data_IF_835054424377
#
_entry.id   IF_835054424377
#
_cell.length_a   1.000
_cell.length_b   1.000
_cell.length_c   1.000
_cell.angle_alpha   90.00
_cell.angle_beta   90.00
_cell.angle_gamma   90.00
#
_symmetry.space_group_name_H-M   'P 1'
#
loop_
_entity.id
_entity.type
_entity.pdbx_description
1 polymer ?
#
# COMPACT_ATOMS: atom_id res chain seq x y z
N UNK A 1 -12.50 30.63 27.65
CA UNK A 1 -11.20 31.04 27.58
C UNK A 1 -11.31 32.49 26.33
N UNK A 2 -10.51 33.51 26.62
CA UNK A 2 -10.76 34.60 25.58
C UNK A 2 -10.29 34.14 24.24
N UNK A 3 -9.51 33.03 24.14
CA UNK A 3 -8.84 32.52 23.17
C UNK A 3 -8.39 31.21 22.89
N UNK A 4 -8.37 30.52 22.20
CA UNK A 4 -8.30 28.72 21.84
C UNK A 4 -7.36 28.59 20.08
N UNK A 5 -6.80 27.81 20.06
CA UNK A 5 -6.28 27.28 18.92
C UNK A 5 -6.09 25.76 19.50
N UNK A 6 -6.72 24.65 18.54
CA UNK A 6 -6.74 23.10 18.75
C UNK A 6 -5.42 23.22 17.57
N UNK A 7 -4.46 21.63 18.29
CA UNK A 7 -3.53 21.39 17.90
C UNK A 7 -3.60 20.53 15.82
N UNK A 8 -3.12 21.02 15.19
CA UNK A 8 -2.95 20.44 13.58
C UNK A 8 -2.17 20.08 13.39
N UNK A 9 -1.41 18.42 12.76
CA UNK A 9 -0.48 17.91 12.21
C UNK A 9 -0.38 17.86 10.39
N UNK A 10 1.15 17.60 10.72
CA UNK A 10 1.17 18.08 8.81
C UNK A 10 0.55 16.83 8.25
N UNK A 11 -0.35 16.87 7.35
CA UNK A 11 -0.90 15.96 6.55
C UNK A 11 0.23 15.83 5.04
N UNK A 12 0.70 14.12 5.04
CA UNK A 12 1.28 13.69 4.38
C UNK A 12 0.35 13.71 2.64
N UNK A 13 -0.66 14.16 2.66
CA UNK A 13 -1.42 14.26 1.41
C UNK A 13 -2.06 15.77 1.57
N UNK A 14 -1.11 16.27 0.19
CA UNK A 14 -1.59 18.13 0.27
C UNK A 14 -1.99 18.61 -1.71
N UNK A 15 -2.53 17.46 -1.69
CA UNK A 15 -2.87 17.78 -2.79
C UNK A 15 -4.04 18.25 -3.16
N UNK A 16 -5.15 17.88 -2.35
CA UNK A 16 -6.34 18.75 -2.14
C UNK A 16 -6.33 18.68 -0.33
N UNK A 17 -7.33 19.68 -0.31
CA UNK A 17 -7.13 20.21 0.63
C UNK A 17 -8.19 19.69 2.07
N UNK A 18 -9.63 18.89 1.50
CA UNK A 18 -10.46 17.64 2.57
C UNK A 18 -9.90 16.99 2.79
N UNK A 19 -8.93 16.28 1.88
CA UNK A 19 -7.91 15.02 2.67
C UNK A 19 -6.92 15.44 3.59
N UNK A 20 -6.22 16.86 2.96
CA UNK A 20 -5.38 17.09 3.94
C UNK A 20 -5.99 17.51 5.49
N UNK A 21 -7.39 17.93 5.57
CA UNK A 21 -7.92 18.77 6.85
C UNK A 21 -7.72 16.82 7.86
N UNK A 22 -8.47 16.22 6.66
CA UNK A 22 -9.27 14.84 8.17
C UNK A 22 -7.95 14.08 8.43
N UNK A 23 -6.67 13.88 7.36
CA UNK A 23 -5.73 13.24 7.98
C UNK A 23 -4.71 14.27 8.96
N UNK A 24 -4.96 15.37 8.81
CA UNK A 24 -4.12 16.39 9.65
C UNK A 24 -4.73 16.36 10.97
N UNK A 25 -6.05 16.23 11.41
CA UNK A 25 -6.22 15.93 12.41
C UNK A 25 -6.44 14.65 13.11
N UNK A 26 -6.86 13.71 12.31
CA UNK A 26 -6.68 12.08 12.63
C UNK A 26 -4.93 11.89 12.68
N UNK A 27 -4.24 12.65 12.40
CA UNK A 27 -2.61 11.90 12.34
C UNK A 27 -1.92 12.02 14.01
N UNK A 28 -2.59 13.57 14.46
CA UNK A 28 -2.44 13.95 16.12
C UNK A 28 -2.92 12.37 16.43
N UNK A 29 -2.59 11.65 16.74
CA UNK A 29 -3.13 10.00 17.27
C UNK A 29 -2.07 9.32 16.38
N UNK A 30 -0.78 9.03 16.90
CA UNK A 30 0.32 8.01 16.66
C UNK A 30 -0.10 6.42 16.25
N UNK A 31 -1.81 6.38 17.00
CA UNK A 31 -1.89 4.72 16.30
C UNK A 31 -3.05 5.10 14.83
N UNK A 32 -3.28 6.34 14.04
CA UNK A 32 -3.97 6.70 12.75
C UNK A 32 -2.62 6.01 11.79
N UNK A 33 -1.33 5.77 12.15
CA UNK A 33 -1.15 5.46 11.14
C UNK A 33 -1.04 3.82 10.95
N UNK A 34 -0.85 2.70 11.58
CA UNK A 34 -2.00 1.68 10.99
C UNK A 34 -2.64 2.00 9.95
N UNK A 35 -3.26 2.74 10.45
CA UNK A 35 -4.91 2.89 9.42
C UNK A 35 -4.54 3.92 8.17
N UNK A 36 -4.03 4.82 8.36
CA UNK A 36 -3.54 5.39 7.01
C UNK A 36 -3.02 4.46 6.17
N UNK A 37 -1.78 3.52 6.44
CA UNK A 37 -0.78 2.93 5.66
C UNK A 37 -1.91 1.50 5.13
N UNK A 38 -2.94 1.11 5.80
CA UNK A 38 -3.98 -0.25 5.49
C UNK A 38 -5.02 0.10 4.18
N UNK A 39 -4.71 1.78 4.33
CA UNK A 39 -6.42 2.48 3.39
C UNK A 39 -5.94 3.09 2.17
N UNK A 40 -4.38 3.56 2.17
CA UNK A 40 -3.93 4.70 1.32
C UNK A 40 -3.01 4.35 0.33
N UNK A 41 -4.05 3.42 -0.61
CA UNK A 41 -3.10 2.54 -1.91
C UNK A 41 -3.90 2.63 -2.85
N UNK A 42 -4.98 2.98 -3.08
CA UNK A 42 -5.80 2.85 -4.59
C UNK A 42 -6.15 4.60 -4.87
N UNK A 43 -5.85 4.73 -5.78
CA UNK A 43 -5.90 5.89 -6.23
C UNK A 43 -7.26 5.65 -7.72
N UNK A 44 -7.74 6.57 -7.71
CA UNK A 44 -8.74 6.96 -8.89
C UNK A 44 -8.94 8.18 -9.86
N UNK A 45 -9.30 7.95 -10.93
CA UNK A 45 -9.54 9.38 -11.88
C UNK A 45 -10.85 9.15 -12.48
N UNK A 46 -11.87 9.94 -12.28
CA UNK A 46 -13.40 9.97 -13.69
C UNK A 46 -13.19 9.90 -14.61
N UNK A 47 -14.24 9.57 -15.71
CA UNK A 47 -14.09 9.98 -17.17
C UNK A 47 -14.53 11.41 -16.90
N UNK A 48 -14.14 12.39 -18.03
CA UNK A 48 -13.92 13.53 -18.42
C UNK A 48 -13.15 14.43 -17.26
N UNK A 49 -13.09 13.96 -16.28
CA UNK A 49 -12.42 14.21 -15.04
C UNK A 49 -10.23 14.37 -15.79
N UNK A 50 -10.13 15.65 -14.96
CA UNK A 50 -8.71 15.55 -14.75
C UNK A 50 -8.20 15.79 -13.59
N UNK A 51 -8.74 15.39 -12.94
CA UNK A 51 -7.95 15.08 -11.53
C UNK A 51 -7.88 13.65 -11.20
N UNK A 52 -6.74 13.48 -10.53
CA UNK A 52 -6.92 11.79 -9.70
C UNK A 52 -7.06 11.60 -8.69
N UNK A 53 -7.50 10.89 -7.41
CA UNK A 53 -7.61 11.00 -6.40
C UNK A 53 -7.34 9.88 -5.48
N UNK A 54 -6.98 9.89 -4.20
CA UNK A 54 -7.12 8.96 -3.04
C UNK A 54 -8.31 8.22 -3.27
N UNK A 55 -8.63 6.97 -3.05
CA UNK A 55 -9.60 6.22 -2.98
C UNK A 55 -10.35 6.95 -1.80
N UNK A 56 -11.70 7.31 -1.28
CA UNK A 56 -12.24 7.63 -0.36
C UNK A 56 -11.57 8.93 0.88
N UNK A 57 -10.21 9.70 0.60
CA UNK A 57 -9.88 10.35 1.25
C UNK A 57 -10.45 11.77 1.60
N UNK A 58 -11.35 11.79 0.84
CA UNK A 58 -12.03 13.22 1.23
C UNK A 58 -13.59 12.66 1.68
N UNK A 59 -13.95 12.02 2.00
CA UNK A 59 -15.19 11.76 2.57
C UNK A 59 -15.02 11.19 4.24
N UNK A 60 -15.11 12.45 4.90
CA UNK A 60 -15.01 12.02 6.66
C UNK A 60 -15.40 11.10 7.41
N UNK A 61 -16.54 9.92 6.59
CA UNK A 61 -16.94 9.15 7.13
C UNK A 61 -16.19 7.61 7.44
N UNK A 62 -15.00 7.75 6.62
CA UNK A 62 -14.25 6.59 6.20
C UNK A 62 -12.87 6.71 7.53
N UNK A 63 -12.88 7.82 7.92
CA UNK A 63 -12.30 8.14 8.86
C UNK A 63 -12.42 8.00 10.59
N UNK A 64 -11.70 6.61 11.25
CA UNK A 64 -12.62 5.75 12.39
C UNK A 64 -12.70 6.95 13.83
N UNK A 65 -10.87 7.68 13.58
CA UNK A 65 -10.66 8.66 14.57
C UNK A 65 -12.08 9.84 14.69
N UNK A 66 -12.22 10.70 13.42
CA UNK A 66 -13.46 11.29 13.96
C UNK A 66 -14.57 11.36 14.03
N UNK A 67 -15.21 11.61 15.49
CA UNK A 67 -16.45 11.43 15.06
C UNK A 67 -16.76 13.52 14.44
N UNK A 68 -18.17 12.95 13.86
CA UNK A 68 -18.98 14.19 14.04
C UNK A 68 -20.02 14.63 13.86
N UNK A 69 -20.28 16.21 13.92
CA UNK A 69 -22.09 16.29 13.76
C UNK A 69 -21.78 17.16 12.28
N UNK A 70 -23.03 17.17 11.79
CA UNK A 70 -23.38 17.73 10.32
C UNK A 70 -24.41 18.36 10.52
N UNK A 71 -24.59 20.10 10.13
CA UNK A 71 -25.61 20.62 10.22
C UNK A 71 -25.77 21.05 8.74
N UNK A 72 -26.87 21.22 8.54
CA UNK A 72 -27.36 22.34 7.21
C UNK A 72 -27.30 23.95 8.02
N UNK A 73 -26.46 24.56 6.99
CA UNK A 73 -26.26 26.04 7.22
C UNK A 73 -27.60 26.85 7.23
N UNK A 74 -28.94 26.19 6.23
CA UNK A 74 -30.01 27.02 6.03
C UNK A 74 -30.61 26.72 7.38
N UNK A 75 -29.98 25.76 7.87
CA UNK A 75 -30.75 25.85 9.42
C UNK A 75 -30.31 26.36 10.57
N UNK A 76 -29.07 26.81 10.70
CA UNK A 76 -27.82 27.84 10.97
C UNK A 76 -28.70 29.32 10.73
N UNK A 77 -28.56 29.69 9.40
CA UNK A 77 -29.68 30.67 9.00
C UNK A 77 -30.99 31.01 9.38
N UNK A 78 -31.82 30.31 9.49
CA UNK A 78 -33.34 30.08 10.11
C UNK A 78 -33.86 30.02 11.19
N UNK A 79 -32.72 29.78 11.79
CA UNK A 79 -32.68 30.01 13.53
C UNK A 79 -31.56 31.01 14.20
N UNK A 80 -31.07 31.76 13.32
CA UNK A 80 -30.44 33.21 13.20
C UNK A 80 -29.34 32.82 14.62
N UNK A 81 -28.73 31.25 14.50
CA UNK A 81 -27.38 31.47 15.48
C UNK A 81 -26.26 32.11 15.89
N UNK A 82 -26.11 32.58 16.27
CA UNK A 82 -24.80 33.37 16.33
C UNK A 82 -23.82 32.44 15.92
N UNK A 83 -22.81 32.81 14.70
CA UNK A 83 -21.68 31.58 14.05
C UNK A 83 -20.77 31.95 14.94
N UNK A 84 -20.23 33.10 15.79
CA UNK A 84 -19.33 33.19 16.04
C UNK A 84 -19.28 32.25 17.36
N UNK A 85 -20.27 32.39 18.40
CA UNK A 85 -20.64 31.94 19.50
C UNK A 85 -20.85 30.45 19.29
N UNK A 86 -21.11 29.87 17.99
CA UNK A 86 -21.32 28.42 17.70
C UNK A 86 -20.25 27.75 17.61
N UNK A 87 -18.71 28.34 16.67
CA UNK A 87 -17.98 28.13 16.86
C UNK A 87 -17.26 28.32 17.83
N UNK A 88 -17.12 29.37 18.65
CA UNK A 88 -16.34 28.75 20.06
C UNK A 88 -16.70 27.85 20.82
N UNK A 89 -18.08 27.79 20.91
CA UNK A 89 -18.55 26.31 21.45
C UNK A 89 -18.61 24.81 21.48
N UNK A 90 -17.87 24.95 20.17
CA UNK A 90 -17.41 23.39 19.51
C UNK A 90 -16.01 23.35 19.44
N UNK A 91 -14.87 24.70 19.67
CA UNK A 91 -13.65 24.68 19.59
C UNK A 91 -13.33 24.22 21.01
N UNK A 92 -14.25 25.02 22.10
CA UNK A 92 -14.07 24.79 23.57
C UNK A 92 -14.32 23.43 23.90
N UNK A 93 -15.27 22.63 23.43
CA UNK A 93 -15.27 21.55 23.25
C UNK A 93 -14.58 20.14 22.62
N UNK A 94 -13.45 20.94 21.82
CA UNK A 94 -12.18 20.22 20.95
C UNK A 94 -12.83 19.93 19.53
N UNK A 95 -13.79 20.48 18.84
CA UNK A 95 -13.91 20.11 17.95
C UNK A 95 -13.92 21.68 16.61
N UNK A 96 -12.87 20.67 15.75
CA UNK A 96 -12.93 21.74 14.89
C UNK A 96 -13.43 21.60 13.97
N UNK A 97 -14.32 22.72 13.24
CA UNK A 97 -14.68 23.09 12.07
C UNK A 97 -14.70 22.89 10.37
N UNK A 98 -15.35 22.36 10.04
CA UNK A 98 -15.10 22.20 8.52
C UNK A 98 -16.49 22.79 7.86
N UNK A 99 -16.40 23.57 6.84
CA UNK A 99 -17.39 24.70 6.78
C UNK A 99 -16.16 25.04 5.19
N UNK A 100 -17.91 24.91 4.37
CA UNK A 100 -17.71 25.74 2.93
C UNK A 100 -18.02 27.02 3.17
N UNK A 101 -17.13 28.35 2.28
CA UNK A 101 -17.54 29.72 2.23
C UNK A 101 -17.24 29.81 1.03
N UNK A 102 -18.10 31.10 0.67
CA UNK A 102 -17.59 32.33 -0.11
C UNK A 102 -16.38 32.64 -0.50
N UNK A 103 -15.14 32.24 -1.05
CA UNK A 103 -14.13 32.56 -0.73
C UNK A 103 -13.91 34.06 -1.51
N UNK A 104 -14.43 34.72 -1.93
CA UNK A 104 -14.73 35.95 -2.33
C UNK A 104 -14.14 37.03 -1.05
N UNK A 105 -14.97 36.69 0.40
CA UNK A 105 -14.92 37.50 1.58
C UNK A 105 -13.58 36.48 2.29
N UNK A 106 -12.93 35.97 1.95
CA UNK A 106 -12.03 35.07 2.52
C UNK A 106 -10.74 35.46 2.64
N UNK A 107 -10.43 36.48 3.75
CA UNK A 107 -9.17 37.35 3.45
C UNK A 107 -7.53 36.36 3.89
N UNK A 108 -6.92 36.44 3.13
CA UNK A 108 -5.21 36.01 2.86
C UNK A 108 -5.23 34.63 1.69
N UNK A 109 -6.51 34.42 1.01
CA UNK A 109 -6.82 33.71 -0.22
C UNK A 109 -6.75 34.16 -1.68
N UNK A 110 -6.22 33.69 -3.33
CA UNK A 110 -6.15 34.53 -3.65
C UNK A 110 -7.35 34.46 -3.94
N UNK A 111 -8.60 34.74 -3.59
CA UNK A 111 -9.95 34.55 -4.39
C UNK A 111 -10.20 35.50 -3.35
N UNK A 112 -9.74 36.28 -2.97
CA UNK A 112 -10.24 37.47 -1.64
C UNK A 112 -10.63 38.36 -2.73
N UNK A 113 -11.92 39.20 -2.53
CA UNK A 113 -12.43 40.11 -3.47
C UNK A 113 -12.17 40.29 -4.75
N UNK A 114 -11.48 39.05 -5.66
CA UNK A 114 -11.37 38.82 -6.89
C UNK A 114 -12.60 37.84 -7.71
N UNK A 115 -13.11 36.36 -6.71
CA UNK A 115 -13.95 35.59 -7.50
C UNK A 115 -14.54 35.13 -6.38
N UNK A 116 -16.10 34.95 -6.87
CA UNK A 116 -17.05 34.28 -6.11
C UNK A 116 -17.05 33.18 -6.47
N UNK A 117 -16.14 32.00 -5.53
CA UNK A 117 -15.86 30.57 -5.42
C UNK A 117 -15.86 30.24 -4.06
N UNK A 118 -17.55 29.37 -4.07
CA UNK A 118 -17.71 28.33 -2.97
C UNK A 118 -16.47 27.36 -2.92
N UNK A 119 -15.90 27.40 -1.91
CA UNK A 119 -15.03 25.96 -0.96
C UNK A 119 -14.75 25.93 0.20
N UNK A 120 -14.11 25.10 0.61
CA UNK A 120 -13.95 24.47 2.43
C UNK A 120 -12.92 25.21 2.92
N UNK A 121 -12.77 24.96 3.96
CA UNK A 121 -11.77 25.31 5.03
C UNK A 121 -11.71 24.67 6.60
N UNK A 122 -11.13 24.77 7.00
CA UNK A 122 -11.05 24.54 8.64
C UNK A 122 -10.69 25.69 9.53
N UNK A 123 -11.48 25.74 10.28
CA UNK A 123 -11.82 26.90 11.46
C UNK A 123 -11.18 25.23 13.15
N UNK A 124 -10.04 26.05 13.25
CA UNK A 124 -9.45 25.08 14.34
C UNK A 124 -8.95 26.35 15.97
N UNK A 125 -9.83 27.61 15.75
CA UNK A 125 -9.50 28.67 16.95
C UNK A 125 -10.42 29.40 16.59
N UNK A 126 -10.49 30.62 18.04
CA UNK A 126 -10.83 31.70 17.46
C UNK A 126 -10.00 32.93 18.82
N UNK A 127 -9.96 33.83 18.51
CA UNK A 127 -9.61 35.28 19.72
C UNK A 127 -10.69 36.17 19.66
N UNK A 128 -11.75 36.13 20.93
CA UNK A 128 -12.76 36.84 20.93
C UNK A 128 -12.55 37.85 21.47
N UNK A 129 -11.22 38.66 22.03
CA UNK A 129 -10.89 40.04 22.05
C UNK A 129 -10.99 40.70 20.92
N UNK A 130 -10.54 40.14 19.76
CA UNK A 130 -10.44 40.42 18.54
C UNK A 130 -10.99 40.32 17.47
N UNK A 131 -12.18 39.61 17.71
CA UNK A 131 -13.17 38.89 16.78
C UNK A 131 -12.38 38.45 15.72
N UNK A 132 -11.82 37.27 15.86
CA UNK A 132 -11.49 36.56 14.85
C UNK A 132 -11.56 35.11 14.91
N UNK A 133 -10.79 34.04 13.87
CA UNK A 133 -10.89 32.83 13.93
C UNK A 133 -9.55 32.32 13.41
N UNK A 134 -8.96 31.11 13.84
CA UNK A 134 -7.80 30.26 13.59
C UNK A 134 -8.09 29.83 12.33
N UNK A 135 -8.11 29.99 10.76
CA UNK A 135 -8.33 28.94 10.11
C UNK A 135 -7.42 28.34 9.18
N UNK A 136 -7.49 27.06 8.90
CA UNK A 136 -6.82 26.29 7.76
C UNK A 136 -7.27 26.20 6.64
N UNK A 137 -6.12 26.34 5.38
CA UNK A 137 -6.69 26.01 3.51
C UNK A 137 -5.09 26.82 3.03
N UNK A 138 -5.40 26.47 1.38
CA UNK A 138 -4.39 27.55 0.54
C UNK A 138 -4.31 28.92 0.43
N UNK A 139 -3.35 29.10 1.00
CA UNK A 139 -3.45 30.75 0.96
C UNK A 139 -3.04 31.38 -0.72
N UNK A 140 -2.95 32.64 -0.59
CA UNK A 140 -2.81 33.53 -2.21
C UNK A 140 -1.78 33.06 -2.94
N UNK A 141 -0.50 32.14 -1.84
CA UNK A 141 0.66 31.09 -2.73
C UNK A 141 0.43 30.25 -3.27
N UNK A 142 -0.59 29.12 -2.65
CA UNK A 142 -1.23 28.01 -3.04
C UNK A 142 -0.55 27.19 -1.64
N UNK A 143 -0.36 27.41 -0.45
CA UNK A 143 0.44 27.09 0.17
C UNK A 143 -0.50 26.95 1.50
N UNK A 144 -0.31 25.26 1.60
CA UNK A 144 -1.47 25.12 2.74
C UNK A 144 -0.83 25.71 3.92
N UNK A 145 -1.97 26.61 4.80
CA UNK A 145 -1.08 26.85 5.88
C UNK A 145 -2.30 27.32 6.78
N UNK A 146 -2.23 28.24 7.92
CA UNK A 146 -2.71 28.62 8.85
C UNK A 146 -2.94 29.90 9.39
N UNK A 147 -4.05 30.85 9.54
CA UNK A 147 -4.39 31.88 9.60
C UNK A 147 -5.28 32.59 10.45
N UNK A 148 -4.94 34.03 10.94
CA UNK A 148 -5.95 34.46 11.64
C UNK A 148 -6.86 35.38 10.41
N UNK A 149 -8.51 34.76 10.92
CA UNK A 149 -9.11 35.58 9.94
C UNK A 149 -10.58 36.51 10.42
N UNK A 150 -10.86 37.75 10.23
CA UNK A 150 -11.92 38.60 11.04
C UNK A 150 -13.21 37.59 11.39
N UNK A 151 -13.68 37.58 11.91
CA UNK A 151 -15.25 36.60 12.46
C UNK A 151 -16.22 37.19 10.89
N UNK A 152 -15.84 38.89 10.72
CA UNK A 152 -16.73 39.72 9.76
C UNK A 152 -17.02 39.09 7.88
N UNK A 153 -15.57 38.54 7.78
CA UNK A 153 -15.29 37.25 6.93
C UNK A 153 -16.32 36.11 6.78
N UNK A 154 -16.40 35.13 7.69
CA UNK A 154 -16.62 34.28 7.72
C UNK A 154 -18.36 34.35 7.93
N UNK A 155 -18.78 35.31 8.25
CA UNK A 155 -20.30 35.92 8.43
C UNK A 155 -20.88 35.43 7.15
N UNK A 156 -19.86 36.78 6.16
CA UNK A 156 -20.07 37.26 5.07
C UNK A 156 -19.87 36.28 3.49
N UNK A 157 -18.72 35.21 3.98
CA UNK A 157 -18.78 34.16 3.35
C UNK A 157 -19.83 33.03 3.50
N UNK A 158 -20.36 32.99 4.94
CA UNK A 158 -21.23 31.90 5.39
C UNK A 158 -22.88 32.68 4.87
N UNK A 159 -22.89 33.69 4.64
CA UNK A 159 -24.46 34.10 3.95
C UNK A 159 -24.56 34.08 2.40
N UNK A 160 -23.69 33.31 1.84
CA UNK A 160 -23.70 33.68 0.56
C UNK A 160 -25.53 32.85 0.03
N UNK A 161 -25.95 33.02 -0.85
CA UNK A 161 -26.82 32.32 -1.44
C UNK A 161 -26.48 31.58 -3.12
N UNK A 162 -25.23 31.60 -3.72
CA UNK A 162 -24.87 31.36 -4.66
C UNK A 162 -23.85 29.87 -4.65
N UNK A 163 -24.71 28.86 -3.48
CA UNK A 163 -24.20 27.69 -3.28
C UNK A 163 -24.42 26.82 -4.42
N UNK A 164 -23.42 26.22 -4.91
CA UNK A 164 -23.93 25.32 -5.97
C UNK A 164 -24.69 23.97 -5.18
N UNK A 165 -25.36 23.13 -6.17
CA UNK A 165 -26.70 22.14 -6.28
C UNK A 165 -25.94 21.29 -5.51
N UNK A 166 -24.78 21.17 -5.31
CA UNK A 166 -24.06 19.96 -4.31
C UNK A 166 -24.57 20.14 -2.79
N UNK A 167 -25.11 19.61 -2.20
CA UNK A 167 -25.72 19.34 -1.00
C UNK A 167 -24.28 19.21 -0.23
N UNK A 168 -23.30 19.22 -0.16
CA UNK A 168 -22.21 19.17 0.79
C UNK A 168 -21.87 20.94 0.71
N UNK A 169 -22.08 21.60 -0.02
CA UNK A 169 -21.79 22.75 0.26
C UNK A 169 -22.53 23.87 0.83
N UNK A 170 -24.04 23.07 1.72
CA UNK A 170 -24.67 23.41 2.38
C UNK A 170 -24.44 23.09 3.50
N UNK A 171 -23.29 22.13 4.13
CA UNK A 171 -23.01 21.28 5.64
C UNK A 171 -21.88 22.05 6.39
N UNK A 172 -22.15 22.12 7.33
CA UNK A 172 -21.09 22.54 8.43
C UNK A 172 -20.86 21.30 9.29
N UNK A 173 -19.45 21.02 9.52
CA UNK A 173 -18.96 20.01 10.03
C UNK A 173 -18.33 20.36 11.32
N UNK A 174 -18.94 19.95 12.31
CA UNK A 174 -18.53 19.79 13.92
C UNK A 174 -17.33 18.75 14.30
N UNK A 175 -16.07 18.53 14.19
CA UNK A 175 -15.35 16.88 13.70
C UNK A 175 -14.45 17.14 15.09
N UNK A 176 -14.40 15.97 16.08
CA UNK A 176 -13.27 15.67 16.78
C UNK A 176 -12.91 14.42 16.98
N UNK A 177 -11.55 14.61 17.04
CA UNK A 177 -10.66 13.28 17.36
C UNK A 177 -10.72 12.73 18.22
N UNK A 178 -11.71 11.23 18.20
CA UNK A 178 -11.42 10.42 19.07
C UNK A 178 -10.12 9.50 19.48
N UNK A 179 -9.36 10.16 20.75
CA UNK A 179 -8.14 9.77 20.99
C UNK A 179 -7.94 8.25 21.87
N UNK A 180 -9.66 8.09 21.58
CA UNK A 180 -9.14 6.19 22.81
C UNK A 180 -9.87 5.51 21.75
N UNK A 181 -10.22 5.51 20.52
CA UNK A 181 -10.04 4.62 19.06
C UNK A 181 -8.66 3.91 18.98
N UNK A 182 -8.68 2.84 18.62
CA UNK A 182 -7.52 2.06 18.27
C UNK A 182 -7.15 1.39 17.15
N UNK A 183 -6.66 1.71 16.26
CA UNK A 183 -6.53 0.32 14.54
C UNK A 183 -5.50 -0.21 14.79
N UNK A 184 -5.79 -1.94 14.44
CA UNK A 184 -5.03 -2.74 14.18
C UNK A 184 -4.48 -2.98 12.56
N UNK A 185 -3.58 -3.04 12.44
CA UNK A 185 -3.13 -2.92 10.89
C UNK A 185 -3.34 -4.24 10.32
N UNK A 186 -4.06 -3.54 9.05
CA UNK A 186 -5.12 -4.35 8.26
C UNK A 186 -4.62 -4.94 7.32
N UNK A 187 -3.40 -6.31 7.09
CA UNK A 187 -2.46 -6.54 6.04
C UNK A 187 -3.63 -7.27 5.05
N UNK A 188 -4.82 -8.29 5.47
CA UNK A 188 -5.41 -8.09 4.36
C UNK A 188 -6.61 -6.94 3.38
N UNK A 189 -6.46 -6.52 4.19
CA UNK A 189 -7.10 -5.12 3.45
C UNK A 189 -6.18 -4.67 2.48
N UNK A 190 -5.18 -3.95 3.05
CA UNK A 190 -3.71 -4.09 2.31
C UNK A 190 -3.40 -4.66 1.15
N UNK A 191 -3.10 -6.09 1.07
CA UNK A 191 -2.99 -7.02 0.41
C UNK A 191 -4.17 -6.85 -0.83
N UNK A 192 -5.01 -6.60 -0.77
CA UNK A 192 -6.43 -6.96 -1.83
C UNK A 192 -6.06 -5.22 -2.00
N UNK A 193 -5.83 -4.31 -1.43
CA UNK A 193 -6.17 -2.80 -2.31
C UNK A 193 -4.81 -2.49 -2.60
N UNK A 194 -3.57 -3.00 -2.49
CA UNK A 194 -2.21 -3.66 -3.69
C UNK A 194 -2.87 -4.02 -4.95
N UNK A 195 -3.63 -5.44 -4.71
CA UNK A 195 -4.09 -6.49 -6.04
C UNK A 195 -4.93 -5.25 -6.64
N UNK A 196 -5.82 -4.26 -6.36
CA UNK A 196 -6.67 -3.36 -6.69
C UNK A 196 -6.10 -2.42 -7.74
N UNK A 197 -4.96 -2.13 -6.50
CA UNK A 197 -4.25 -1.41 -8.05
C UNK A 197 -3.25 -1.38 -8.87
N UNK A 198 -2.72 -2.50 -8.19
CA UNK A 198 -2.17 -3.70 -9.71
C UNK A 198 -2.79 -3.93 -10.70
N UNK A 199 -3.81 -4.18 -10.69
CA UNK A 199 -4.90 -4.91 -11.48
C UNK A 199 -5.97 -3.99 -12.25
N UNK A 200 -5.65 -2.96 -11.84
CA UNK A 200 -6.91 -1.75 -12.10
C UNK A 200 -8.32 -1.86 -11.91
N UNK A 201 -8.49 -2.40 -10.25
CA UNK A 201 -9.59 -3.67 -10.49
C UNK A 201 -10.44 -1.95 -9.54
N UNK A 202 -11.61 -2.28 -9.90
CA UNK A 202 -12.95 -1.33 -9.38
C UNK A 202 -13.14 -1.48 -7.70
N UNK A 203 -12.23 -0.99 -6.84
CA UNK A 203 -12.45 -1.39 -5.50
C UNK A 203 -13.74 -1.19 -4.95
N UNK A 204 -14.29 0.16 -5.30
CA UNK A 204 -16.04 0.96 -5.17
C UNK A 204 -16.95 -0.50 -5.36
N UNK A 205 -16.68 -1.53 -6.00
CA UNK A 205 -17.72 -2.94 -6.32
C UNK A 205 -17.70 -3.34 -4.32
N UNK A 206 -16.83 -3.56 -4.02
CA UNK A 206 -16.69 -4.50 -2.78
C UNK A 206 -17.33 -3.12 -1.20
N UNK A 207 -18.11 -2.00 -1.69
CA UNK A 207 -19.04 -0.94 -0.96
C UNK A 207 -20.27 -1.07 -1.35
N UNK A 208 -20.79 -1.72 -2.41
CA UNK A 208 -22.01 -2.03 -3.00
C UNK A 208 -23.48 -1.68 -2.14
N UNK A 209 -23.04 -1.99 -1.08
CA UNK A 209 -24.05 -2.39 -0.28
C UNK A 209 -24.72 -0.58 -0.09
N UNK A 210 -23.87 0.46 0.40
CA UNK A 210 -23.71 1.51 1.03
C UNK A 210 -23.99 2.61 -0.18
N UNK A 211 -23.06 2.28 -1.79
CA UNK A 211 -23.31 3.36 -2.55
C UNK A 211 -23.17 2.42 -4.10
N UNK A 212 -24.23 2.70 -5.02
CA UNK A 212 -23.48 2.38 -6.59
C UNK A 212 -22.00 2.40 -6.48
N UNK A 213 -21.32 1.35 -7.38
CA UNK A 213 -20.30 1.21 -7.68
C UNK A 213 -19.38 2.68 -8.73
N UNK A 214 -18.55 2.74 -8.39
CA UNK A 214 -18.38 3.94 -9.59
C UNK A 214 -17.33 3.76 -10.54
N UNK A 215 -17.96 3.61 -11.43
CA UNK A 215 -17.50 3.28 -13.00
C UNK A 215 -16.49 4.47 -13.32
N UNK A 216 -14.82 4.45 -12.98
CA UNK A 216 -13.79 5.30 -13.14
C UNK A 216 -12.57 4.11 -13.49
N UNK A 217 -11.37 4.54 -13.89
CA UNK A 217 -10.25 4.45 -13.99
C UNK A 217 -9.75 4.28 -12.75
N UNK A 218 -8.97 3.02 -12.24
CA UNK A 218 -8.39 2.78 -10.98
C UNK A 218 -7.03 2.35 -11.06
N UNK A 219 -6.28 2.84 -9.76
CA UNK A 219 -4.90 1.87 -10.05
C UNK A 219 -4.61 2.53 -10.72
N UNK A 220 -3.06 1.46 -11.27
CA UNK A 220 -2.01 1.84 -12.01
C UNK A 220 -2.43 2.13 -13.25
N UNK A 221 -3.67 2.17 -13.67
CA UNK A 221 -4.24 2.77 -14.96
C UNK A 221 -4.45 4.33 -15.31
N UNK A 222 -4.15 4.57 -13.88
CA UNK A 222 -4.50 6.49 -13.82
C UNK A 222 -3.37 7.16 -14.62
N UNK A 223 -2.12 6.14 -14.83
CA UNK A 223 -0.71 6.53 -15.62
C UNK A 223 -1.45 7.40 -16.71
N UNK A 224 -1.91 6.19 -17.22
CA UNK A 224 -2.60 5.95 -18.70
C UNK A 224 -3.39 7.51 -19.08
N UNK A 225 -4.38 7.71 -17.82
CA UNK A 225 -5.22 8.70 -18.22
C UNK A 225 -4.08 10.29 -18.00
N UNK A 226 -3.42 10.45 -17.03
CA UNK A 226 -2.44 11.41 -16.97
C UNK A 226 -1.32 11.87 -18.25
N UNK A 227 -1.34 10.62 -18.68
CA UNK A 227 -0.52 10.47 -20.11
C UNK A 227 -1.62 10.93 -20.93
N UNK A 228 -2.64 11.06 -20.88
CA UNK A 228 -3.31 11.39 -22.29
C UNK A 228 -3.64 12.37 -21.81
N UNK A 229 -4.13 13.15 -20.66
CA UNK A 229 -4.34 14.63 -20.63
C UNK A 229 -2.86 15.12 -20.68
N UNK A 230 -1.93 14.76 -20.53
CA UNK A 230 -0.71 15.93 -21.30
C UNK A 230 -0.52 15.55 -23.14
N UNK A 231 -0.93 14.82 -23.15
CA UNK A 231 -1.36 14.85 -24.68
C UNK A 231 -2.09 15.37 -25.05
N UNK A 232 -2.95 15.97 -24.94
CA UNK A 232 -4.13 16.72 -25.02
C UNK A 232 -4.20 18.20 -24.64
N UNK A 233 -2.68 18.51 -23.99
CA UNK A 233 -2.88 20.28 -23.27
C UNK A 233 -1.99 20.78 -24.52
N UNK A 234 -2.63 20.94 -25.27
CA UNK A 234 -1.51 21.91 -26.60
C UNK A 234 -1.26 23.44 -26.07
N UNK A 235 -0.21 23.77 -25.36
CA UNK A 235 0.27 24.75 -25.20
C UNK A 235 -0.56 25.48 -24.07
N UNK A 236 -1.36 24.66 -23.43
CA UNK A 236 -2.05 25.43 -21.59
C UNK A 236 -0.99 24.95 -20.64
N UNK A 237 -1.77 25.61 -19.65
CA UNK A 237 -0.88 25.46 -17.87
C UNK A 237 -1.30 24.07 -17.68
N UNK A 238 -0.42 23.26 -17.27
CA UNK A 238 -0.39 21.61 -17.08
C UNK A 238 -1.25 21.99 -15.50
N UNK A 239 -1.97 21.64 -14.99
CA UNK A 239 -2.94 21.20 -14.12
C UNK A 239 -1.58 20.38 -13.09
N UNK A 240 -1.29 20.79 -11.69
CA UNK A 240 -0.10 19.68 -11.24
C UNK A 240 -0.83 19.02 -10.13
N UNK A 241 -2.18 18.72 -9.82
CA UNK A 241 -2.88 18.22 -9.09
C UNK A 241 -2.30 16.91 -9.10
N UNK A 242 -2.34 16.34 -10.50
CA UNK A 242 -2.62 14.62 -10.69
C UNK A 242 -1.26 13.73 -10.53
N UNK A 243 -0.03 14.90 -11.00
CA UNK A 243 1.12 14.51 -10.65
C UNK A 243 1.89 14.46 -9.56
N UNK A 244 1.55 15.46 -8.51
CA UNK A 244 1.23 16.02 -7.21
C UNK A 244 0.60 15.03 -6.37
N UNK A 245 -0.38 14.55 -6.84
CA UNK A 245 -0.88 12.51 -6.34
C UNK A 245 -0.35 11.71 -6.55
N UNK A 246 -0.08 11.85 -8.09
CA UNK A 246 1.21 10.38 -7.79
C UNK A 246 2.48 10.36 -6.97
N UNK A 247 2.84 11.62 -6.96
CA UNK A 247 4.11 11.81 -6.03
C UNK A 247 3.65 11.42 -4.55
N UNK A 248 3.04 11.91 -3.73
CA UNK A 248 2.30 11.67 -2.70
C UNK A 248 1.84 10.60 -2.40
N UNK A 249 1.30 9.90 -3.28
CA UNK A 249 0.93 8.16 -2.77
C UNK A 249 2.51 7.42 -2.63
N UNK A 250 3.67 8.21 -3.91
CA UNK A 250 4.66 7.14 -3.67
C UNK A 250 5.32 7.06 -2.49
N UNK A 251 5.02 8.54 -1.86
CA UNK A 251 6.03 8.99 -0.50
C UNK A 251 5.59 8.15 0.50
N UNK A 252 4.10 7.83 0.68
CA UNK A 252 2.98 7.18 1.15
C UNK A 252 3.75 5.56 1.76
N UNK A 253 4.32 5.21 -0.19
CA UNK A 253 4.22 4.00 -0.18
C UNK A 253 5.65 3.54 0.30
N UNK A 254 6.48 4.37 0.11
CA UNK A 254 7.89 4.24 0.89
C UNK A 254 7.53 4.40 2.02
N UNK A 255 7.09 5.37 2.83
CA UNK A 255 6.89 5.36 4.30
C UNK A 255 5.76 4.04 4.93
N UNK A 256 5.24 3.15 4.30
CA UNK A 256 4.31 1.62 4.10
C UNK A 256 5.50 0.60 4.46
N UNK A 257 6.01 0.70 3.38
CA UNK A 257 7.20 -0.11 3.22
C UNK A 257 8.08 -0.01 4.78
N UNK A 258 8.59 1.60 4.88
CA UNK A 258 9.76 1.20 6.05
C UNK A 258 8.53 1.00 7.29
N UNK A 259 7.60 1.05 7.51
CA UNK A 259 6.76 1.05 8.76
C UNK A 259 6.61 -0.76 8.50
N UNK A 260 6.18 -1.38 7.79
CA UNK A 260 5.95 -2.98 7.88
C UNK A 260 7.25 -3.49 7.99
N UNK A 261 8.22 -2.90 7.72
CA UNK A 261 9.83 -3.40 7.97
C UNK A 261 9.92 -3.43 9.57
N UNK A 262 10.16 -1.99 9.84
CA UNK A 262 10.17 -1.75 11.38
C UNK A 262 8.91 -2.78 12.39
N UNK A 263 8.24 -3.36 11.52
CA UNK A 263 6.90 -4.27 12.30
C UNK A 263 7.75 -5.86 12.49
N UNK A 264 8.44 -6.11 11.56
CA UNK A 264 9.29 -7.28 11.10
C UNK A 264 8.14 -8.02 10.17
N UNK A 265 6.94 -7.50 9.16
CA UNK A 265 6.22 -8.14 8.68
C UNK A 265 7.15 -8.89 7.32
N UNK A 266 7.41 -8.17 6.90
CA UNK A 266 8.42 -8.11 6.07
C UNK A 266 10.12 -7.93 5.71
N UNK A 267 11.22 -8.36 5.35
CA UNK A 267 12.21 -7.68 4.71
C UNK A 267 12.46 -8.06 3.51
N UNK A 268 12.45 -6.89 2.85
CA UNK A 268 12.69 -6.76 1.24
C UNK A 268 13.73 -5.34 0.74
N UNK A 269 14.45 -5.67 0.75
CA UNK A 269 15.32 -4.32 0.61
C UNK A 269 15.02 -3.46 -0.49
N UNK A 270 14.97 -4.34 -1.70
CA UNK A 270 14.60 -4.15 -3.25
C UNK A 270 13.49 -3.30 -3.12
N UNK A 271 12.08 -3.67 -2.23
CA UNK A 271 11.28 -3.06 -2.08
C UNK A 271 11.59 -1.71 -1.56
N UNK A 272 12.38 -1.33 -0.70
CA UNK A 272 12.44 0.17 0.23
C UNK A 272 12.93 0.70 -1.20
N UNK A 273 14.21 0.29 -1.63
CA UNK A 273 15.05 0.78 -2.29
C UNK A 273 14.14 1.56 -3.86
N UNK A 274 13.19 0.27 -4.03
CA UNK A 274 12.88 0.48 -5.97
C UNK A 274 11.36 1.73 -5.40
N UNK A 275 10.76 1.52 -4.31
CA UNK A 275 10.01 2.39 -4.07
C UNK A 275 10.37 3.84 -3.88
N UNK A 276 11.70 3.82 -3.18
CA UNK A 276 11.96 5.49 -3.08
C UNK A 276 12.62 5.88 -4.04
N UNK A 277 13.41 4.79 -5.14
CA UNK A 277 13.27 5.33 -6.47
C UNK A 277 12.35 6.21 -7.05
N UNK A 278 11.27 5.50 -7.34
CA UNK A 278 10.06 6.08 -8.02
C UNK A 278 9.27 7.67 -7.15
N UNK A 279 9.63 7.41 -6.39
CA UNK A 279 9.17 8.32 -5.32
C UNK A 279 9.97 9.93 -5.87
N UNK A 280 11.25 9.39 -5.94
CA UNK A 280 12.17 10.85 -6.62
C UNK A 280 12.04 10.81 -8.04
N UNK A 281 11.88 10.05 -8.85
CA UNK A 281 11.40 10.15 -10.01
C UNK A 281 10.00 10.62 -10.27
N UNK A 282 8.72 10.56 -9.42
CA UNK A 282 7.78 11.56 -9.30
C UNK A 282 8.10 12.78 -8.89
N UNK A 283 8.69 12.57 -8.00
CA UNK A 283 9.31 14.14 -7.67
C UNK A 283 10.11 14.82 -8.91
N UNK A 284 10.68 14.63 -9.72
CA UNK A 284 11.04 14.79 -10.83
C UNK A 284 10.15 15.45 -11.50
N UNK A 285 9.23 14.33 -12.01
CA UNK A 285 8.32 14.70 -13.15
C UNK A 285 7.48 15.79 -12.48
N UNK A 286 6.95 15.61 -11.59
CA UNK A 286 6.14 17.31 -11.23
C UNK A 286 7.56 18.77 -11.55
N UNK A 287 8.56 18.68 -10.92
CA UNK A 287 9.26 19.71 -10.91
C UNK A 287 9.69 19.95 -12.27
N UNK A 288 9.54 18.75 -13.41
CA UNK A 288 9.61 19.15 -15.26
C UNK A 288 8.44 19.81 -15.93
N UNK A 289 6.96 19.58 -14.71
CA UNK A 289 5.73 20.12 -15.25
C UNK A 289 5.91 21.46 -14.81
N UNK A 290 6.10 21.83 -13.79
CA UNK A 290 6.44 23.23 -13.04
C UNK A 290 7.28 24.12 -14.16
N UNK A 291 8.32 23.47 -14.42
CA UNK A 291 9.56 24.43 -15.65
C UNK A 291 8.72 24.09 -17.36
N UNK A 292 7.82 22.89 -17.24
CA UNK A 292 7.28 23.53 -18.49
C UNK A 292 6.02 24.28 -18.62
N UNK A 293 5.40 24.48 -17.55
CA UNK A 293 4.63 25.73 -16.74
C UNK A 293 4.84 27.26 -17.10
N UNK A 294 6.44 27.49 -16.60
CA UNK A 294 6.97 29.10 -17.08
C UNK A 294 7.26 29.05 -18.34
N UNK A 295 7.86 27.64 -19.02
CA UNK A 295 8.49 27.78 -20.40
C UNK A 295 7.91 27.58 -21.45
N UNK A 296 7.09 26.82 -20.94
CA UNK A 296 6.00 26.55 -22.57
C UNK A 296 6.84 25.18 -23.35
N UNK A 297 7.96 25.03 -23.13
CA UNK A 297 8.68 24.09 -23.72
C UNK A 297 7.86 22.82 -24.12
N UNK A 298 7.33 22.36 -25.13
CA UNK A 298 6.59 21.54 -25.54
C UNK A 298 7.38 20.08 -25.35
N UNK A 299 9.14 20.16 -25.60
CA UNK A 299 10.26 18.78 -25.51
C UNK A 299 9.84 18.46 -23.78
N UNK A 300 9.65 19.16 -23.01
CA UNK A 300 9.49 18.83 -21.64
C UNK A 300 8.43 18.03 -21.15
N UNK A 301 7.24 18.16 -22.06
CA UNK A 301 5.96 17.15 -22.19
C UNK A 301 5.93 16.03 -22.59
N UNK A 302 7.07 15.84 -23.87
CA UNK A 302 7.35 14.22 -24.12
C UNK A 302 7.89 13.42 -23.15
N UNK A 303 9.18 14.74 -22.72
CA UNK A 303 9.86 13.98 -21.89
C UNK A 303 9.16 13.23 -20.09
N UNK A 304 8.32 14.11 -19.86
CA UNK A 304 7.55 13.91 -18.83
C UNK A 304 6.69 12.38 -19.00
N UNK A 305 5.60 12.51 -20.42
CA UNK A 305 5.13 10.91 -20.84
C UNK A 305 6.17 9.80 -20.69
N UNK A 306 7.21 10.24 -21.36
CA UNK A 306 8.13 8.92 -21.31
C UNK A 306 8.76 8.66 -19.97
N UNK A 307 9.00 9.36 -18.78
CA UNK A 307 9.04 9.13 -17.97
C UNK A 307 8.11 8.04 -16.56
N UNK A 308 6.55 8.55 -16.78
CA UNK A 308 5.67 7.84 -17.05
C UNK A 308 5.29 7.02 -17.13
N UNK A 309 6.06 6.96 -18.35
CA UNK A 309 5.80 5.31 -18.33
C UNK A 309 6.53 4.17 -17.93
N UNK A 310 7.91 4.79 -18.07
CA UNK A 310 8.61 3.68 -17.25
C UNK A 310 8.59 4.07 -15.77
N UNK A 311 8.55 4.69 -15.00
CA UNK A 311 7.78 4.56 -14.21
C UNK A 311 6.66 3.41 -13.71
N UNK A 312 5.80 3.79 -14.45
CA UNK A 312 4.32 3.06 -14.56
C UNK A 312 4.80 0.96 -14.45
N UNK A 313 5.86 0.71 -15.66
CA UNK A 313 6.38 -0.23 -15.58
C UNK A 313 7.49 -0.72 -14.09
N UNK A 314 8.02 0.23 -13.67
CA UNK A 314 9.08 -0.20 -12.61
C UNK A 314 8.38 -0.47 -11.27
N UNK A 315 6.90 0.73 -11.24
CA UNK A 315 6.23 0.34 -10.20
C UNK A 315 5.15 -0.75 -10.54
N UNK A 316 4.84 -1.59 -11.21
CA UNK A 316 4.18 -2.68 -11.79
C UNK A 316 4.87 -3.76 -11.06
N UNK A 317 6.11 -3.93 -11.40
CA UNK A 317 7.19 -5.12 -10.92
C UNK A 317 7.05 -4.92 -9.43
N UNK A 318 7.09 -3.84 -8.88
CA UNK A 318 7.74 -3.55 -6.78
C UNK A 318 6.00 -4.40 -6.53
N UNK A 319 4.59 -3.53 -6.60
CA UNK A 319 3.67 -4.09 -6.32
C UNK A 319 3.40 -5.61 -6.79
N UNK A 320 4.00 -6.12 -7.94
CA UNK A 320 3.96 -7.87 -7.43
C UNK A 320 4.92 -8.63 -6.94
N UNK A 321 5.84 -7.85 -6.67
CA UNK A 321 7.19 -8.46 -5.65
C UNK A 321 5.99 -7.77 -3.83
N UNK A 322 5.72 -6.92 -4.09
CA UNK A 322 4.81 -6.11 -2.73
C UNK A 322 3.49 -7.36 -2.36
N UNK A 323 2.90 -7.61 -3.38
CA UNK A 323 1.69 -8.54 -3.57
C UNK A 323 2.74 -9.95 -2.80
N UNK A 324 3.17 -10.30 -3.29
CA UNK A 324 3.50 -11.65 -2.92
C UNK A 324 4.66 -11.61 -1.46
N UNK A 325 4.94 -10.74 -0.77
CA UNK A 325 5.69 -10.61 0.33
C UNK A 325 4.20 -10.57 1.30
N UNK A 326 3.56 -9.77 0.81
CA UNK A 326 2.37 -9.49 1.99
C UNK A 326 1.39 -10.72 2.43
N UNK A 327 1.20 -11.43 0.28
CA UNK A 327 0.43 -12.76 1.00
C UNK A 327 1.17 -13.88 1.96
N UNK A 328 2.17 -13.74 1.85
CA UNK A 328 3.36 -14.47 2.59
C UNK A 328 3.07 -14.12 4.22
N UNK A 329 3.37 -13.33 4.32
CA UNK A 329 3.18 -12.79 5.48
C UNK A 329 1.71 -12.77 6.20
N UNK A 330 1.01 -12.68 5.61
CA UNK A 330 -0.93 -12.87 6.15
C UNK A 330 -1.15 -14.50 5.99
N UNK A 331 -0.22 -15.42 5.85
CA UNK A 331 -0.68 -16.47 6.02
C UNK A 331 0.54 -16.48 7.28
N UNK A 332 1.54 -16.15 7.29
CA UNK A 332 2.35 -16.12 8.53
C UNK A 332 1.51 -15.79 9.84
N UNK A 333 0.93 -14.46 9.90
CA UNK A 333 0.53 -14.42 11.09
C UNK A 333 -0.68 -15.33 11.15
N UNK A 334 -1.36 -15.73 10.53
CA UNK A 334 -2.50 -16.85 10.20
C UNK A 334 -1.90 -18.10 11.40
N UNK A 335 -0.68 -18.55 10.88
CA UNK A 335 -0.02 -19.63 11.40
C UNK A 335 0.68 -18.72 12.96
N UNK A 336 0.93 -17.65 13.42
CA UNK A 336 1.75 -17.05 14.43
C UNK A 336 0.17 -17.40 15.48
N UNK A 337 -0.95 -17.39 15.44
CA UNK A 337 -2.69 -17.33 15.60
C UNK A 337 -2.63 -18.64 16.22
N UNK A 338 -2.06 -19.40 15.66
CA UNK A 338 -2.62 -21.38 15.96
C UNK A 338 -1.46 -21.89 16.51
N UNK A 339 -0.53 -21.35 17.44
CA UNK A 339 0.39 -21.89 18.41
C UNK A 339 1.69 -22.68 17.73
N UNK A 340 2.01 -22.18 15.91
CA UNK A 340 3.22 -22.63 15.85
C UNK A 340 4.31 -21.49 15.89
N UNK A 341 4.41 -20.60 17.11
CA UNK A 341 5.40 -19.58 16.48
C UNK A 341 6.99 -19.64 16.42
N UNK A 342 7.37 -20.70 17.04
CA UNK A 342 8.54 -21.51 17.47
C UNK A 342 9.14 -21.90 15.73
N UNK A 343 8.10 -22.83 15.27
CA UNK A 343 8.46 -22.89 13.68
C UNK A 343 8.63 -21.85 12.87
N UNK A 344 7.86 -20.74 12.93
CA UNK A 344 7.99 -19.63 12.38
C UNK A 344 8.70 -18.65 12.80
N UNK A 345 9.30 -18.63 14.03
CA UNK A 345 10.71 -17.64 14.22
C UNK A 345 11.97 -18.21 13.97
N UNK A 346 11.99 -19.79 13.75
CA UNK A 346 13.19 -20.21 13.08
C UNK A 346 13.04 -20.02 11.17
N UNK A 347 11.81 -20.10 10.87
CA UNK A 347 11.67 -20.16 9.41
C UNK A 347 12.11 -18.75 9.22
N UNK A 348 11.76 -17.76 9.67
CA UNK A 348 12.25 -16.11 9.31
C UNK A 348 13.69 -15.45 9.75
N UNK A 349 14.09 -16.22 10.58
CA UNK A 349 15.71 -15.81 11.14
C UNK A 349 16.83 -16.67 9.83
N UNK A 350 16.00 -17.47 10.04
CA UNK A 350 17.08 -18.45 8.81
C UNK A 350 17.25 -18.29 7.53
N UNK A 351 16.02 -17.88 6.58
CA UNK A 351 15.52 -18.03 5.06
C UNK A 351 16.17 -16.18 5.00
N UNK A 352 16.28 -15.51 5.89
CA UNK A 352 17.55 -14.02 5.13
C UNK A 352 18.57 -14.21 4.68
N UNK A 353 19.21 -14.92 5.11
CA UNK A 353 20.57 -16.05 5.61
C UNK A 353 21.05 -16.95 4.45
N UNK A 354 21.39 -16.33 3.00
CA UNK A 354 21.37 -16.89 1.90
C UNK A 354 23.06 -18.21 2.54
N UNK A 355 23.50 -17.89 3.49
CA UNK A 355 24.56 -18.92 3.73
C UNK A 355 24.47 -20.26 4.75
N UNK A 356 22.79 -19.75 4.82
CA UNK A 356 22.98 -21.27 5.85
C UNK A 356 21.81 -22.12 5.22
N UNK A 357 21.55 -21.87 3.98
CA UNK A 357 21.01 -22.74 2.94
C UNK A 357 22.07 -23.80 2.11
N UNK A 358 23.11 -23.98 2.78
CA UNK A 358 24.39 -24.97 2.58
C UNK A 358 24.24 -26.00 3.91
N UNK A 359 23.80 -25.42 5.29
CA UNK A 359 23.26 -26.49 6.04
C UNK A 359 21.99 -27.58 6.38
N UNK A 360 22.85 -28.74 6.49
CA UNK A 360 21.76 -30.26 6.22
C UNK A 360 20.70 -29.76 7.57
N UNK A 361 21.11 -29.53 8.71
CA UNK A 361 19.94 -29.44 9.27
C UNK A 361 18.86 -28.29 9.23
N UNK A 362 19.03 -26.96 8.61
CA UNK A 362 18.29 -26.53 8.16
C UNK A 362 17.59 -27.01 7.31
N UNK A 363 17.73 -27.47 6.26
CA UNK A 363 16.93 -28.60 5.02
C UNK A 363 15.90 -29.29 6.33
N UNK A 364 16.32 -30.06 7.10
CA UNK A 364 15.44 -31.03 7.77
C UNK A 364 14.85 -30.41 8.45
N UNK A 365 14.09 -29.38 9.26
CA UNK A 365 13.85 -28.67 9.65
C UNK A 365 12.70 -27.99 8.91
N UNK A 366 13.28 -27.58 7.52
CA UNK A 366 12.38 -26.98 6.45
C UNK A 366 10.82 -28.09 6.13
N UNK A 367 11.71 -29.22 5.83
CA UNK A 367 10.90 -30.50 5.52
C UNK A 367 10.16 -30.93 6.67
N UNK A 368 10.24 -30.71 7.86
CA UNK A 368 9.98 -30.65 9.09
C UNK A 368 8.24 -29.87 9.15
N UNK A 369 8.53 -28.54 8.87
CA UNK A 369 8.04 -27.42 8.43
C UNK A 369 6.76 -27.77 7.19
N UNK A 370 7.36 -28.37 6.56
CA UNK A 370 6.69 -28.39 5.01
C UNK A 370 5.45 -29.64 5.37
N UNK A 371 6.40 -30.36 6.07
CA UNK A 371 5.23 -31.71 6.32
C UNK A 371 4.07 -31.43 7.21
N UNK A 372 4.46 -30.65 8.47
CA UNK A 372 3.66 -29.88 9.76
C UNK A 372 2.20 -29.05 8.88
N UNK A 373 2.79 -28.41 8.12
CA UNK A 373 1.80 -27.43 7.11
C UNK A 373 0.63 -28.52 6.34
N UNK A 374 1.14 -29.65 5.58
CA UNK A 374 0.63 -30.88 5.69
C UNK A 374 -0.68 -30.79 5.40
N UNK A 375 -1.31 -30.07 4.15
CA UNK A 375 -2.32 -30.09 3.21
C UNK A 375 -2.80 -28.64 2.68
N UNK A 376 -2.52 -27.77 3.09
CA UNK A 376 -2.42 -26.30 2.77
C UNK A 376 -1.75 -25.78 1.33
N UNK A 377 -2.43 -25.59 0.44
CA UNK A 377 -1.42 -25.32 -1.00
C UNK A 377 -0.81 -24.46 -0.79
N UNK A 378 -2.02 -22.70 -0.52
CA UNK A 378 -1.17 -21.28 -0.56
C UNK A 378 0.06 -21.44 -0.17
N UNK A 379 0.57 -22.42 1.37
CA UNK A 379 1.01 -22.01 2.14
C UNK A 379 2.57 -22.79 1.65
N UNK A 380 2.34 -24.00 1.11
CA UNK A 380 3.41 -24.65 -0.06
C UNK A 380 3.96 -23.86 -0.76
N UNK A 381 2.53 -23.16 -1.56
CA UNK A 381 3.31 -22.56 -2.62
C UNK A 381 4.43 -21.44 -2.61
N UNK A 382 3.65 -20.69 -1.41
CA UNK A 382 4.08 -19.59 -1.01
C UNK A 382 5.87 -19.54 -0.45
N UNK A 383 5.93 -20.81 0.54
CA UNK A 383 7.59 -21.14 1.07
C UNK A 383 8.07 -22.16 -0.06
N UNK A 384 7.57 -22.28 -1.35
CA UNK A 384 8.67 -22.60 -2.22
C UNK A 384 9.40 -21.93 -3.35
N UNK A 385 8.18 -20.77 -3.38
CA UNK A 385 8.46 -19.43 -4.01
C UNK A 385 9.53 -18.64 -3.58
N UNK A 386 9.50 -18.32 -2.14
CA UNK A 386 10.78 -17.56 -1.43
C UNK A 386 12.11 -18.15 -1.69
N UNK A 387 11.93 -19.71 -1.62
CA UNK A 387 13.07 -20.56 -1.77
C UNK A 387 14.03 -20.18 -3.06
N UNK A 388 15.25 -20.16 -2.64
CA UNK A 388 16.58 -19.97 -3.49
C UNK A 388 16.01 -21.32 -4.68
N UNK A 389 16.06 -21.57 -5.84
CA UNK A 389 15.47 -22.70 -6.31
C UNK A 389 16.52 -23.69 -6.80
N UNK A 390 17.97 -23.79 -6.11
CA UNK A 390 18.81 -24.91 -6.14
C UNK A 390 18.76 -25.02 -4.72
N UNK A 391 17.74 -25.08 -3.51
CA UNK A 391 18.04 -25.16 -2.77
C UNK A 391 16.88 -26.14 -2.37
N UNK A 392 15.36 -26.43 -3.12
CA UNK A 392 14.65 -27.72 -3.33
C UNK A 392 14.66 -28.62 -3.82
N UNK A 393 15.89 -29.26 -4.37
CA UNK A 393 16.33 -30.18 -4.79
C UNK A 393 17.17 -30.95 -3.41
N UNK A 394 17.85 -29.98 -2.40
CA UNK A 394 18.69 -30.66 -1.80
C UNK A 394 17.57 -31.10 -0.40
N UNK A 395 16.30 -30.02 -0.40
CA UNK A 395 15.81 -30.77 0.99
C UNK A 395 14.98 -32.23 0.61
N UNK A 396 15.32 -32.48 -0.56
CA UNK A 396 14.63 -33.86 -1.12
C UNK A 396 15.42 -35.11 -0.79
N UNK A 397 16.93 -34.78 -1.26
CA UNK A 397 17.71 -35.62 -0.37
C UNK A 397 17.51 -35.85 1.12
N UNK A 398 16.97 -34.95 1.88
CA UNK A 398 16.95 -35.13 3.57
C UNK A 398 15.67 -35.55 3.89
N UNK A 399 14.45 -35.73 3.30
CA UNK A 399 12.99 -35.84 3.73
C UNK A 399 13.07 -37.56 3.64
N UNK A 400 12.74 -38.20 4.59
CA UNK A 400 11.81 -39.02 5.17
C UNK A 400 10.93 -39.67 4.25
N UNK A 401 11.23 -41.69 4.75
CA UNK A 401 9.88 -42.24 3.82
C UNK A 401 8.30 -41.61 4.09
N UNK A 402 8.22 -40.67 4.52
CA UNK A 402 6.60 -39.81 4.34
C UNK A 402 6.72 -38.80 3.24
N UNK A 403 7.52 -38.00 2.54
CA UNK A 403 7.61 -37.54 2.30
C UNK A 403 7.56 -37.36 0.36
N UNK A 404 7.46 -38.45 -0.33
CA UNK A 404 6.98 -39.01 -1.78
C UNK A 404 5.33 -37.88 -2.29
N UNK A 405 4.74 -37.78 -1.41
CA UNK A 405 3.56 -37.25 -1.61
C UNK A 405 3.77 -36.02 -1.66
N UNK A 406 4.56 -35.43 -0.61
CA UNK A 406 4.60 -34.03 -0.85
C UNK A 406 5.82 -33.48 -1.44
N UNK A 407 6.54 -34.36 -1.76
CA UNK A 407 7.36 -34.62 -3.23
C UNK A 407 6.77 -33.97 -4.57
N UNK A 408 6.05 -34.68 -4.53
CA UNK A 408 5.07 -34.97 -6.22
C UNK A 408 4.31 -33.35 -6.25
N UNK A 409 4.03 -33.22 -4.96
CA UNK A 409 3.03 -32.22 -5.38
C UNK A 409 3.60 -30.88 -5.43
N UNK A 410 4.73 -30.65 -4.36
CA UNK A 410 6.05 -29.79 -4.42
C UNK A 410 6.66 -29.61 -6.08
N UNK A 411 6.70 -30.54 -6.45
CA UNK A 411 7.65 -30.70 -7.91
C UNK A 411 6.37 -30.01 -8.99
N UNK A 412 5.13 -30.49 -8.80
CA UNK A 412 4.11 -30.01 -9.61
C UNK A 412 3.96 -28.49 -9.95
N UNK A 413 4.16 -27.96 -8.47
CA UNK A 413 3.88 -26.48 -8.54
C UNK A 413 5.24 -25.74 -8.92
N UNK A 414 6.72 -26.10 -8.65
CA UNK A 414 7.65 -25.52 -9.03
C UNK A 414 8.27 -25.95 -10.63
N UNK A 415 7.64 -26.85 -11.04
CA UNK A 415 8.06 -27.51 -12.27
C UNK A 415 8.30 -26.59 -13.96
N UNK A 416 7.13 -25.57 -13.61
CA UNK A 416 7.44 -23.88 -14.78
C UNK A 416 8.37 -23.19 -14.54
N UNK A 417 9.00 -22.87 -13.11
CA UNK A 417 9.84 -22.36 -13.00
C UNK A 417 11.61 -23.00 -13.13
N UNK A 418 11.52 -24.12 -13.12
CA UNK A 418 13.18 -25.16 -13.34
C UNK A 418 13.28 -24.90 -14.89
N UNK A 419 14.91 -25.04 -14.83
CA UNK A 419 15.72 -25.21 -16.40
C UNK A 419 15.67 -26.74 -16.72
N UNK A 420 15.03 -26.60 -17.96
CA UNK A 420 15.89 -28.34 -18.37
C UNK A 420 16.03 -29.19 -17.90
N UNK A 421 17.36 -28.41 -17.33
CA UNK A 421 18.56 -29.69 -16.55
C UNK A 421 18.03 -29.94 -15.26
N UNK A 422 17.75 -28.91 -14.39
CA UNK A 422 16.84 -29.02 -13.16
C UNK A 422 15.22 -29.61 -13.63
N UNK A 423 14.80 -30.30 -14.22
CA UNK A 423 13.60 -30.82 -14.41
C UNK A 423 13.80 -32.24 -14.57
N UNK A 424 14.79 -32.40 -15.89
CA UNK A 424 15.38 -33.37 -15.59
C UNK A 424 15.76 -34.04 -14.74
N UNK A 425 16.87 -33.77 -13.89
CA UNK A 425 17.39 -34.45 -12.49
C UNK A 425 16.25 -34.56 -11.79
N UNK A 426 15.08 -33.93 -11.28
CA UNK A 426 13.76 -34.04 -10.70
C UNK A 426 12.97 -35.43 -11.12
N UNK A 427 12.71 -35.40 -12.10
CA UNK A 427 12.01 -36.47 -13.02
C UNK A 427 13.12 -37.58 -12.78
N UNK A 428 14.34 -37.56 -12.65
CA UNK A 428 15.06 -38.70 -12.90
C UNK A 428 15.00 -39.21 -11.50
N UNK A 429 15.51 -38.14 -10.13
CA UNK A 429 14.68 -38.76 -8.31
C UNK A 429 13.10 -39.12 -7.95
N UNK A 430 12.46 -38.44 -8.96
CA UNK A 430 10.78 -39.15 -8.97
C UNK A 430 10.58 -40.58 -9.02
N UNK A 431 11.04 -40.64 -9.99
CA UNK A 431 11.60 -42.23 -10.58
C UNK A 431 11.88 -43.46 -10.02
N UNK A 432 12.89 -42.77 -9.59
CA UNK A 432 13.91 -43.72 -8.69
C UNK A 432 12.98 -43.52 -7.62
N UNK A 433 12.83 -42.90 -6.84
CA UNK A 433 11.70 -42.63 -5.40
C UNK A 433 10.67 -44.04 -5.37
N UNK A 434 10.50 -43.95 -6.41
CA UNK A 434 9.01 -44.67 -7.45
C UNK A 434 9.38 -46.25 -7.04
N UNK A 435 10.80 -46.71 -7.53
CA UNK A 435 10.86 -47.66 -7.73
C UNK A 435 11.47 -48.04 -6.19
N UNK A 436 12.62 -47.31 -5.74
CA UNK A 436 13.12 -47.96 -4.59
C UNK A 436 11.71 -47.85 -3.10
N UNK A 437 10.59 -47.50 -3.17
CA UNK A 437 9.87 -47.89 -2.49
C UNK A 437 8.80 -49.59 -2.79
N UNK A 438 9.31 -49.99 -4.35
CA UNK A 438 8.61 -51.41 -4.83
C UNK A 438 9.43 -52.49 -4.47
N UNK A 439 10.75 -52.25 -4.63
CA UNK A 439 11.85 -53.43 -4.78
C UNK A 439 12.85 -53.47 -3.73
N UNK A 440 12.92 -53.08 -2.49
CA UNK A 440 14.68 -53.19 -1.99
C UNK A 440 14.87 -54.28 -2.08
N UNK A 441 14.32 -55.48 -1.59
CA UNK A 441 15.31 -56.90 -1.56
C UNK A 441 15.76 -57.78 -2.88
N UNK A 442 15.78 -57.40 -4.04
CA UNK A 442 16.26 -57.72 -5.22
C UNK A 442 17.85 -57.57 -4.93
N UNK A 443 18.63 -58.60 -5.37
CA UNK A 443 20.15 -58.64 -5.22
C UNK A 443 20.76 -58.13 -6.94
N UNK A 444 20.10 -58.10 -8.41
CA UNK A 444 20.15 -57.87 -8.83
C UNK A 444 20.34 -56.66 -9.65
N UNK A 445 19.33 -56.18 -9.01
CA UNK A 445 18.92 -54.44 -8.78
C UNK A 445 20.01 -53.52 -7.83
N UNK A 446 20.53 -53.81 -6.78
CA UNK A 446 21.70 -53.16 -6.24
C UNK A 446 22.71 -52.99 -6.94
N UNK A 447 23.58 -53.83 -7.89
CA UNK A 447 24.17 -53.87 -8.82
C UNK A 447 24.06 -52.92 -10.00
N UNK A 448 23.05 -52.68 -10.43
CA UNK A 448 22.36 -51.69 -11.22
C UNK A 448 22.79 -50.23 -10.81
N UNK A 449 22.34 -50.53 -9.26
CA UNK A 449 22.48 -48.97 -9.14
C UNK A 449 23.67 -48.42 -8.14
N UNK A 450 24.82 -49.42 -7.85
CA UNK A 450 26.02 -49.04 -7.68
C UNK A 450 26.83 -48.42 -9.10
N UNK A 451 26.26 -49.33 -10.58
CA UNK A 451 27.08 -48.82 -11.21
C UNK A 451 26.46 -47.69 -11.94
N UNK A 452 25.37 -47.36 -11.67
CA UNK A 452 25.05 -46.00 -12.22
C UNK A 452 25.07 -44.44 -11.18
N UNK A 453 25.64 -45.15 -9.68
CA UNK A 453 26.14 -43.98 -8.83
C UNK A 453 27.42 -44.01 -9.17
N UNK A 454 28.27 -45.00 -9.61
CA UNK A 454 29.98 -44.50 -10.06
C UNK A 454 29.69 -43.30 -11.41
N UNK A 455 28.74 -43.95 -12.18
CA UNK A 455 28.38 -42.57 -13.43
C UNK A 455 28.13 -41.28 -12.95
N UNK A 456 27.32 -41.19 -11.66
CA UNK A 456 26.94 -39.99 -11.37
C UNK A 456 28.02 -39.46 -10.97
N UNK A 457 28.62 -40.07 -9.42
CA UNK A 457 30.05 -39.41 -9.38
C UNK A 457 31.19 -38.89 -10.11
N UNK A 458 30.98 -40.14 -10.99
CA UNK A 458 32.49 -39.52 -12.70
C UNK A 458 32.10 -38.17 -12.95
N UNK A 459 30.60 -37.83 -13.35
CA UNK A 459 30.04 -37.05 -13.98
C UNK A 459 30.10 -35.55 -12.82
N UNK A 460 29.18 -35.40 -12.09
CA UNK A 460 29.22 -34.61 -10.50
C UNK A 460 30.40 -34.12 -9.53
N UNK A 461 30.97 -35.33 -9.21
CA UNK A 461 32.05 -35.36 -8.20
C UNK A 461 31.50 -34.48 -6.99
N UNK A 462 30.55 -34.95 -6.36
CA UNK A 462 29.70 -34.76 -5.28
C UNK A 462 29.89 -35.65 -4.48
N UNK A 463 30.16 -35.33 -3.11
CA UNK A 463 30.56 -36.66 -1.86
C UNK A 463 29.67 -37.29 -1.63
N UNK A 464 28.14 -36.29 -2.04
CA UNK A 464 27.28 -36.91 -1.01
C UNK A 464 26.50 -38.40 -1.71
N UNK A 465 26.82 -38.74 -3.53
CA UNK A 465 27.23 -39.35 -3.85
C UNK A 465 28.21 -40.64 -3.73
N UNK A 466 29.09 -40.80 -2.94
CA UNK A 466 29.57 -41.40 -2.72
C UNK A 466 29.07 -41.91 -0.69
N UNK A 467 28.56 -40.99 -0.15
CA UNK A 467 28.16 -41.26 1.05
C UNK A 467 26.81 -42.47 0.71
N UNK A 468 26.04 -41.92 -0.57
CA UNK A 468 24.50 -43.31 -0.36
C UNK A 468 25.30 -44.06 -1.07
N UNK A 469 26.65 -44.26 -2.07
CA UNK A 469 26.84 -45.60 -2.39
C UNK A 469 27.93 -46.51 -0.71
N UNK A 470 28.17 -45.33 -0.52
CA UNK A 470 28.50 -46.57 1.06
C UNK A 470 27.47 -47.33 1.79
N UNK A 471 26.45 -46.01 1.88
CA UNK A 471 25.25 -46.51 2.58
C UNK A 471 24.68 -48.24 1.91
N UNK A 472 24.70 -47.35 0.49
CA UNK A 472 24.18 -48.82 0.07
C UNK A 472 24.91 -50.19 -0.12
N UNK A 473 26.41 -50.03 0.00
CA UNK A 473 27.25 -51.30 0.17
C UNK A 473 26.95 -51.59 1.38
N UNK A 474 26.40 -50.66 2.38
CA UNK A 474 26.76 -51.45 4.34
C UNK A 474 25.25 -51.98 4.44
N UNK A 475 24.55 -51.78 3.32
CA UNK A 475 22.76 -52.02 3.62
C UNK A 475 23.15 -53.47 3.31
N UNK A 476 23.14 -53.98 5.03
CA UNK A 476 22.36 -55.83 5.06
C UNK A 476 20.48 -55.58 5.21
N UNK A 477 20.13 -56.90 4.40
CA UNK A 477 19.20 -57.62 4.65
C UNK A 477 18.05 -56.73 5.85
#
# INVERSE_FOLDING_TARGET
>A
MSQKILPLDKSPITSYQNASYFLSISLSSDDARPWMYSNFIQLYTSEGDREVHFYKADDLKFYPWLDYVQIDKLLIMQHKIDIFEWIKNYVDREHYIHIFLNKYYVSGTSYYHEINQVHDLLIRGYDEVKGQVYISAYNERGVYASWWIPIGDVIQGFATEQYDSNEMTLKASAIKCNRHYSYQLDLNNMLELSRDYLFSRNTSKRTSIIASPMYRTYGIEVYDKITMLLYSSKRQVLDLRPLRVLWEHKKIMVQRIKFLKEHNIFYNTDLEQGFKQIEDETNTVRNIALKYNMSQNQKLVHHIISKLSMIKERESRLFKILVNEMEAASIAFKWKNRQLEHLWQFFNEYFLIKETYDDPEVAVQITELLYAVGKDKAIIDILLFRMPIDFVPRMFVHAREKAYELFVRIYEIIKDRLSLHQVSFINHLTDKYKQLFLHVEDAPFRESILQELDFLYSTYRRQEILELKEKLLNFRT
#
